data_IF_141095092329
#
_entry.id   IF_141095092329
#
_cell.length_a   1.000
_cell.length_b   1.000
_cell.length_c   1.000
_cell.angle_alpha   90.00
_cell.angle_beta   90.00
_cell.angle_gamma   90.00
#
_symmetry.space_group_name_H-M   'P 1'
#
loop_
_entity.id
_entity.type
_entity.pdbx_description
1 polymer ?
#
# COMPACT_ATOMS: atom_id res chain seq x y z
N UNK A 1 -38.05 0.10 6.78
CA UNK A 1 -37.17 -0.86 7.10
C UNK A 1 -35.92 -1.26 6.45
N UNK A 2 -35.11 -0.94 6.57
CA UNK A 2 -33.80 -1.33 5.70
C UNK A 2 -32.77 -2.63 6.16
N UNK A 3 -32.25 -3.68 5.78
CA UNK A 3 -32.01 -4.72 6.46
C UNK A 3 -31.08 -5.12 5.41
N UNK A 4 -29.92 -4.50 5.11
CA UNK A 4 -28.90 -4.82 4.12
C UNK A 4 -27.37 -4.07 5.01
N UNK A 5 -26.24 -5.13 4.83
CA UNK A 5 -24.82 -3.85 5.25
C UNK A 5 -23.95 -4.84 4.31
N UNK A 6 -22.36 -4.36 4.00
CA UNK A 6 -21.49 -4.68 3.59
C UNK A 6 -21.20 -6.12 3.42
N UNK A 7 -20.96 -7.23 2.93
CA UNK A 7 -20.95 -8.78 2.64
C UNK A 7 -19.67 -9.11 3.13
N UNK A 8 -19.53 -10.03 3.60
CA UNK A 8 -18.15 -10.49 4.22
C UNK A 8 -17.91 -11.83 3.46
N UNK A 9 -16.40 -11.91 3.21
CA UNK A 9 -15.73 -13.21 2.55
C UNK A 9 -16.83 -14.51 2.20
N UNK A 10 -17.21 -14.43 3.70
CA UNK A 10 -17.77 -16.30 4.23
C UNK A 10 -19.45 -16.44 3.63
N UNK A 11 -19.88 -15.06 3.55
CA UNK A 11 -21.13 -14.82 3.50
C UNK A 11 -21.54 -14.88 1.87
N UNK A 12 -20.26 -14.41 1.22
CA UNK A 12 -20.12 -14.38 -0.43
C UNK A 12 -20.16 -15.74 -0.71
N UNK A 13 -19.05 -16.52 0.03
CA UNK A 13 -18.72 -18.09 -0.17
C UNK A 13 -19.81 -18.59 -0.03
N UNK A 14 -21.10 -18.56 0.64
CA UNK A 14 -22.51 -19.49 0.55
C UNK A 14 -23.01 -19.27 -0.06
N UNK A 15 -23.09 -17.95 -1.02
CA UNK A 15 -23.57 -17.98 -2.72
C UNK A 15 -23.60 -19.10 -3.19
N UNK A 16 -25.05 -20.21 -3.60
CA UNK A 16 -25.13 -20.91 -4.76
C UNK A 16 -24.60 -20.35 -6.20
N UNK A 17 -23.54 -21.13 -6.70
CA UNK A 17 -23.72 -21.09 -8.62
C UNK A 17 -24.95 -20.82 -9.18
N UNK A 18 -25.90 -21.71 -8.42
CA UNK A 18 -27.40 -21.54 -9.84
C UNK A 18 -28.19 -20.42 -9.04
N UNK A 19 -28.00 -19.71 -8.16
CA UNK A 19 -29.15 -18.55 -7.97
C UNK A 19 -28.21 -17.18 -8.41
N UNK A 20 -26.97 -17.24 -9.24
CA UNK A 20 -26.26 -16.22 -9.84
C UNK A 20 -26.17 -16.55 -11.73
N UNK A 21 -26.20 -17.86 -12.37
CA UNK A 21 -26.30 -18.03 -13.53
C UNK A 21 -27.83 -17.47 -14.28
N UNK A 22 -28.77 -17.09 -13.25
CA UNK A 22 -29.97 -16.65 -14.17
C UNK A 22 -29.98 -15.00 -14.46
N UNK A 23 -30.15 -14.42 -15.19
CA UNK A 23 -30.19 -13.47 -15.61
C UNK A 23 -31.00 -12.60 -14.64
N UNK A 24 -30.42 -11.15 -14.49
CA UNK A 24 -31.06 -10.20 -13.19
C UNK A 24 -32.56 -9.75 -14.10
N UNK A 25 -33.75 -9.80 -14.39
CA UNK A 25 -34.79 -9.24 -14.70
C UNK A 25 -35.25 -8.21 -14.51
N UNK A 26 -35.96 -6.96 -15.31
CA UNK A 26 -35.66 -5.60 -14.66
C UNK A 26 -36.48 -5.96 -13.12
N UNK A 27 -37.05 -6.91 -13.26
CA UNK A 27 -38.53 -6.81 -11.99
C UNK A 27 -37.67 -6.95 -10.77
N UNK A 28 -36.12 -7.50 -10.91
CA UNK A 28 -35.30 -7.60 -9.76
C UNK A 28 -34.65 -6.94 -9.32
N UNK A 29 -33.83 -5.64 -10.39
CA UNK A 29 -33.17 -4.79 -10.35
C UNK A 29 -34.32 -3.89 -9.45
N UNK A 30 -35.23 -3.45 -10.00
CA UNK A 30 -36.09 -2.78 -8.57
C UNK A 30 -36.83 -3.30 -7.69
N UNK A 31 -36.76 -5.04 -7.26
CA UNK A 31 -36.91 -5.44 -6.11
C UNK A 31 -35.22 -5.12 -5.37
N UNK A 32 -34.49 -5.13 -5.82
CA UNK A 32 -32.87 -4.72 -5.22
C UNK A 32 -33.24 -2.90 -4.77
N UNK A 33 -33.70 -2.46 -5.87
CA UNK A 33 -33.31 -0.82 -5.17
C UNK A 33 -34.22 -0.63 -4.39
N UNK A 34 -35.47 -1.08 -4.09
CA UNK A 34 -36.07 -1.34 -3.23
C UNK A 34 -35.94 -2.08 -1.89
N UNK A 35 -35.17 -2.83 -1.54
CA UNK A 35 -34.45 -3.97 -0.49
C UNK A 35 -33.35 -2.70 -0.28
N UNK A 36 -32.74 -1.96 -1.04
CA UNK A 36 -31.25 -1.11 -0.55
C UNK A 36 -31.92 0.61 -0.67
N UNK A 37 -32.66 0.55 -1.05
CA UNK A 37 -33.25 1.90 -0.40
C UNK A 37 -32.42 2.93 -1.48
N UNK A 38 -32.26 2.69 -2.74
CA UNK A 38 -31.22 3.66 -3.49
C UNK A 38 -32.49 4.30 -4.51
N UNK A 39 -32.39 5.31 -4.16
CA UNK A 39 -33.36 6.04 -5.16
C UNK A 39 -31.90 6.91 -6.53
N UNK A 40 -32.31 5.89 -8.02
CA UNK A 40 -31.95 6.80 -9.21
C UNK A 40 -32.37 7.45 -9.49
N UNK A 41 -32.09 8.61 -10.16
CA UNK A 41 -32.36 9.09 -11.41
C UNK A 41 -32.84 8.32 -12.76
N UNK A 42 -33.77 8.81 -13.61
CA UNK A 42 -34.42 7.94 -14.71
C UNK A 42 -33.08 7.94 -15.58
N UNK A 43 -32.72 8.66 -15.89
CA UNK A 43 -31.20 8.95 -16.62
C UNK A 43 -30.03 7.97 -16.08
N UNK A 44 -29.96 7.55 -14.54
CA UNK A 44 -28.71 6.41 -14.50
C UNK A 44 -29.53 5.17 -14.35
N UNK A 45 -31.03 4.96 -14.23
CA UNK A 45 -31.34 3.65 -14.25
C UNK A 45 -30.94 3.11 -15.35
N UNK A 46 -31.08 3.18 -16.59
CA UNK A 46 -31.05 2.65 -17.60
C UNK A 46 -29.04 1.89 -17.42
N UNK A 47 -27.98 3.07 -17.26
CA UNK A 47 -26.71 2.84 -17.23
C UNK A 47 -26.26 1.40 -15.53
N UNK A 48 -27.07 1.63 -14.21
CA UNK A 48 -27.18 0.60 -13.09
C UNK A 48 -27.82 -0.71 -13.46
N UNK A 49 -29.15 -0.38 -14.51
CA UNK A 49 -29.77 -1.65 -15.24
C UNK A 49 -29.10 -2.33 -15.75
N UNK A 50 -28.24 -1.48 -16.30
CA UNK A 50 -27.02 -2.65 -17.61
C UNK A 50 -25.44 -3.27 -17.19
N UNK A 51 -25.92 -2.68 -15.58
CA UNK A 51 -24.69 -2.98 -14.99
C UNK A 51 -25.10 -4.57 -14.06
N UNK A 52 -25.67 -4.21 -13.64
CA UNK A 52 -26.56 -5.55 -12.58
C UNK A 52 -26.76 -6.52 -13.34
N UNK A 53 -27.73 -6.13 -14.36
CA UNK A 53 -28.48 -7.11 -15.08
C UNK A 53 -27.21 -7.89 -15.44
N UNK A 54 -25.73 -7.30 -16.48
CA UNK A 54 -24.89 -8.36 -16.90
C UNK A 54 -23.71 -9.08 -15.67
N UNK A 55 -24.51 -7.80 -14.35
CA UNK A 55 -23.43 -8.65 -13.45
C UNK A 55 -21.65 -8.40 -12.93
N UNK A 56 -21.38 -7.16 -14.05
CA UNK A 56 -20.32 -6.70 -14.48
C UNK A 56 -20.21 -5.43 -14.63
N UNK A 57 -19.11 -5.13 -14.49
CA UNK A 57 -19.11 -3.12 -14.93
C UNK A 57 -17.50 -3.38 -16.02
N UNK A 58 -17.82 -2.72 -17.07
CA UNK A 58 -16.65 -2.46 -17.62
C UNK A 58 -15.78 -1.74 -17.90
N UNK A 59 -14.49 -1.71 -18.50
CA UNK A 59 -13.93 -0.38 -18.17
C UNK A 59 -14.28 0.86 -18.92
N UNK A 60 -15.18 0.80 -20.31
CA UNK A 60 -15.61 2.12 -20.64
C UNK A 60 -17.00 2.33 -19.68
N UNK A 61 -17.35 1.84 -19.09
CA UNK A 61 -18.78 2.08 -18.36
C UNK A 61 -18.32 2.89 -17.15
N UNK A 62 -17.58 2.21 -16.46
CA UNK A 62 -16.97 2.78 -14.79
C UNK A 62 -15.87 4.40 -15.69
N UNK A 63 -15.60 4.85 -16.98
CA UNK A 63 -14.84 5.80 -17.78
C UNK A 63 -15.80 6.59 -17.46
N UNK A 64 -17.34 6.24 -17.73
CA UNK A 64 -18.20 7.82 -18.06
C UNK A 64 -18.68 7.70 -16.44
N UNK A 65 -18.73 6.84 -15.70
CA UNK A 65 -19.30 6.86 -14.09
C UNK A 65 -18.99 8.43 -13.53
N UNK A 66 -19.67 9.07 -13.53
CA UNK A 66 -19.16 10.09 -12.27
C UNK A 66 -18.90 9.91 -11.04
N UNK A 67 -18.22 10.60 -9.82
CA UNK A 67 -18.13 10.22 -8.69
C UNK A 67 -19.67 9.81 -7.74
N UNK A 68 -20.77 10.80 -8.34
CA UNK A 68 -22.17 10.52 -7.45
C UNK A 68 -22.25 9.06 -7.82
N UNK A 69 -22.02 9.02 -9.42
CA UNK A 69 -22.78 7.54 -9.74
C UNK A 69 -22.00 6.27 -9.19
N UNK A 70 -20.45 6.70 -8.79
CA UNK A 70 -19.73 5.83 -8.39
C UNK A 70 -19.82 5.82 -6.65
N UNK A 71 -20.40 6.70 -5.74
CA UNK A 71 -21.06 6.35 -4.74
C UNK A 71 -22.32 5.25 -4.34
N UNK A 72 -23.27 5.85 -5.50
CA UNK A 72 -24.45 5.10 -5.96
C UNK A 72 -24.12 3.49 -6.04
N UNK A 73 -23.33 3.14 -6.40
CA UNK A 73 -23.08 1.67 -7.67
C UNK A 73 -22.36 1.20 -6.36
N UNK A 74 -21.68 1.81 -4.93
CA UNK A 74 -21.21 1.03 -4.08
C UNK A 74 -22.38 0.59 -3.19
N UNK A 75 -23.48 1.38 -2.64
CA UNK A 75 -24.29 1.46 -2.44
C UNK A 75 -25.04 -0.02 -2.60
N UNK A 76 -25.11 -0.15 -3.70
CA UNK A 76 -25.48 -1.08 -4.55
C UNK A 76 -25.17 -2.95 -4.61
N UNK A 77 -23.68 -2.40 -4.72
CA UNK A 77 -22.99 -3.85 -4.77
C UNK A 77 -22.54 -4.65 -3.18
N UNK A 78 -22.44 -6.03 -3.40
CA UNK A 78 -22.18 -6.99 -2.56
C UNK A 78 -22.56 -6.46 -1.17
N UNK A 79 -23.84 -6.44 -0.83
CA UNK A 79 -24.75 -5.93 -0.20
C UNK A 79 -25.22 -7.35 0.57
N UNK A 80 -25.43 -7.87 2.16
CA UNK A 80 -25.71 -8.56 2.98
C UNK A 80 -26.87 -8.58 3.34
N UNK A 81 -27.94 -9.01 3.93
CA UNK A 81 -28.93 -8.52 5.05
C UNK A 81 -28.06 -8.55 6.01
N UNK A 82 -28.96 -8.02 7.43
CA UNK A 82 -29.00 -8.24 8.78
C UNK A 82 -28.12 -9.10 9.01
N UNK A 83 -29.22 -10.31 8.58
CA UNK A 83 -28.98 -11.39 9.34
C UNK A 83 -27.61 -12.61 8.80
N UNK A 84 -27.21 -11.70 8.17
CA UNK A 84 -25.86 -12.27 7.70
C UNK A 84 -25.75 -13.06 5.94
N UNK A 85 -27.07 -12.98 5.49
CA UNK A 85 -27.78 -13.58 4.02
C UNK A 85 -27.39 -12.96 3.02
N UNK A 86 -25.82 -13.07 2.12
CA UNK A 86 -25.82 -12.44 0.91
C UNK A 86 -26.89 -11.74 0.12
N UNK A 87 -27.21 -10.89 -0.77
CA UNK A 87 -28.04 -10.33 -1.62
C UNK A 87 -27.22 -10.61 -2.97
N UNK A 88 -27.86 -11.82 -3.18
CA UNK A 88 -26.94 -12.49 -4.83
C UNK A 88 -27.35 -11.89 -5.87
N UNK A 89 -28.25 -10.69 -5.87
CA UNK A 89 -28.20 -9.61 -7.05
C UNK A 89 -27.56 -8.38 -6.76
N UNK A 90 -27.15 -8.60 -5.95
CA UNK A 90 -26.05 -7.10 -5.67
C UNK A 90 -24.49 -7.51 -5.83
N UNK A 91 -24.47 -8.90 -6.66
CA UNK A 91 -22.99 -9.11 -6.55
C UNK A 91 -22.75 -8.76 -8.34
N UNK A 92 -21.59 -7.90 -8.61
CA UNK A 92 -21.62 -7.35 -9.34
C UNK A 92 -19.69 -7.41 -9.18
N UNK A 93 -19.38 -8.06 -11.12
CA UNK A 93 -17.77 -8.08 -10.87
C UNK A 93 -17.25 -7.11 -12.15
N UNK A 94 -16.25 -6.94 -11.29
CA UNK A 94 -15.29 -5.52 -12.27
C UNK A 94 -14.30 -6.80 -13.20
N UNK A 95 -14.62 -5.48 -14.26
CA UNK A 95 -14.02 -6.52 -15.15
C UNK A 95 -12.12 -6.95 -15.55
N UNK A 96 -11.66 -5.03 -14.63
CA UNK A 96 -10.60 -5.02 -14.29
C UNK A 96 -10.18 -4.57 -12.22
N UNK A 97 -9.45 -5.15 -11.81
CA UNK A 97 -9.13 -4.51 -10.94
C UNK A 97 -8.45 -3.08 -10.73
N UNK A 98 -8.26 -2.66 -11.86
CA UNK A 98 -7.82 -1.30 -11.92
C UNK A 98 -8.83 -0.51 -11.36
N UNK A 99 -10.18 -0.93 -11.17
CA UNK A 99 -11.29 -0.12 -11.22
C UNK A 99 -11.24 -0.02 -9.63
N UNK A 100 -10.84 -1.03 -8.94
CA UNK A 100 -11.17 -0.90 -7.40
C UNK A 100 -10.86 0.51 -6.70
N UNK A 101 -9.65 1.12 -6.80
CA UNK A 101 -9.20 2.50 -6.85
C UNK A 101 -10.00 3.49 -6.48
N UNK A 102 -11.09 3.81 -7.78
CA UNK A 102 -12.07 4.46 -7.91
C UNK A 102 -13.40 4.16 -6.88
N UNK A 103 -13.29 3.40 -6.88
CA UNK A 103 -14.74 2.22 -5.73
C UNK A 103 -14.78 2.69 -4.40
N UNK A 104 -13.21 2.96 -4.26
CA UNK A 104 -12.89 3.23 -2.44
C UNK A 104 -13.44 4.57 -2.35
N UNK A 105 -13.03 5.71 -3.23
CA UNK A 105 -12.68 6.64 -3.07
C UNK A 105 -14.05 7.57 -2.51
N UNK A 106 -15.71 6.94 -2.40
CA UNK A 106 -16.17 7.31 -1.60
C UNK A 106 -16.35 7.46 -0.07
N UNK A 107 -15.44 6.27 0.48
CA UNK A 107 -14.69 5.78 1.97
C UNK A 107 -13.77 6.84 2.06
N UNK A 108 -12.98 7.40 1.65
CA UNK A 108 -11.54 8.23 2.08
C UNK A 108 -12.32 9.07 3.43
N UNK A 109 -13.12 9.62 3.39
CA UNK A 109 -13.75 10.73 4.15
C UNK A 109 -15.13 10.93 4.26
N UNK A 110 -15.76 11.24 5.49
CA UNK A 110 -17.10 11.93 5.49
C UNK A 110 -17.23 13.10 4.60
N UNK A 111 -16.24 14.22 4.39
CA UNK A 111 -16.11 15.13 3.46
C UNK A 111 -16.31 14.99 1.42
N UNK A 112 -17.43 15.08 1.08
CA UNK A 112 -17.48 14.12 -0.36
C UNK A 112 -17.02 15.25 -1.26
N UNK A 113 -16.88 16.40 -0.65
CA UNK A 113 -15.80 17.54 -1.62
C UNK A 113 -14.27 16.65 -1.82
N UNK A 114 -14.01 16.35 -0.80
CA UNK A 114 -12.60 15.71 -0.27
C UNK A 114 -12.14 14.56 -1.19
N UNK A 115 -13.47 13.59 -1.59
CA UNK A 115 -13.56 12.49 -1.93
C UNK A 115 -13.39 12.58 -3.45
N UNK A 116 -14.41 13.38 -3.94
CA UNK A 116 -14.87 13.89 -5.22
C UNK A 116 -13.37 14.53 -6.21
N UNK A 117 -12.49 15.25 -5.21
CA UNK A 117 -11.05 15.63 -5.26
C UNK A 117 -10.58 14.99 -5.69
N UNK A 118 -10.32 13.61 -5.00
CA UNK A 118 -9.88 12.75 -5.36
C UNK A 118 -10.06 11.74 -6.22
N UNK A 119 -11.08 11.46 -6.41
CA UNK A 119 -11.73 10.66 -8.03
C UNK A 119 -11.63 11.08 -8.64
N UNK A 120 -11.78 12.46 -8.74
CA UNK A 120 -10.84 13.32 -10.38
C UNK A 120 -9.49 13.52 -10.70
N UNK A 121 -9.13 13.54 -9.47
CA UNK A 121 -7.22 13.41 -9.46
C UNK A 121 -6.59 11.76 -10.16
N UNK A 122 -7.28 10.69 -9.58
CA UNK A 122 -7.28 9.36 -9.79
C UNK A 122 -7.91 9.29 -11.53
N UNK A 123 -8.48 9.89 -12.01
CA UNK A 123 -9.09 9.45 -13.34
C UNK A 123 -8.06 10.36 -14.62
N UNK A 124 -7.61 11.43 -13.91
CA UNK A 124 -6.77 11.98 -14.78
C UNK A 124 -5.12 12.01 -15.06
N UNK A 125 -4.73 10.65 -13.86
CA UNK A 125 -3.91 10.07 -13.50
C UNK A 125 -3.34 8.94 -14.53
N UNK A 126 -4.71 8.26 -14.98
CA UNK A 126 -4.78 7.05 -15.64
C UNK A 126 -3.65 5.82 -15.35
N UNK A 127 -3.73 5.85 -14.14
CA UNK A 127 -2.15 4.71 -12.94
C UNK A 127 -3.19 3.31 -13.40
N UNK A 128 -1.82 2.50 -13.30
CA UNK A 128 -2.15 1.53 -13.26
C UNK A 128 -2.66 0.40 -11.96
N UNK A 129 -3.42 -0.38 -12.24
CA UNK A 129 -3.74 -0.83 -10.90
C UNK A 129 -3.24 -1.11 -9.68
N UNK A 130 -2.02 -0.95 -9.29
CA UNK A 130 -0.80 -1.39 -8.37
C UNK A 130 -0.93 0.31 -8.00
N UNK A 131 -0.44 1.25 -8.89
CA UNK A 131 -0.44 2.61 -8.53
C UNK A 131 -1.78 3.03 -8.23
N UNK A 132 -2.44 2.72 -8.41
CA UNK A 132 -4.24 3.39 -8.13
C UNK A 132 -4.21 2.48 -6.87
N UNK A 133 -4.14 1.72 -6.04
CA UNK A 133 -4.10 0.95 -5.22
C UNK A 133 -3.50 1.62 -4.18
N UNK A 134 -2.08 1.90 -4.30
CA UNK A 134 -1.01 2.02 -3.50
C UNK A 134 -1.39 3.66 -3.36
N UNK A 135 -1.68 4.17 -4.30
CA UNK A 135 -1.99 6.01 -4.11
C UNK A 135 -3.02 5.51 -3.08
N UNK A 136 -4.45 5.01 -3.28
CA UNK A 136 -5.81 5.20 -2.09
C UNK A 136 -5.11 4.50 -0.51
N UNK A 137 -4.32 3.86 -0.37
CA UNK A 137 -4.16 3.70 0.62
C UNK A 137 -3.10 4.82 1.33
N UNK A 138 -2.03 5.48 0.42
CA UNK A 138 -1.75 6.24 0.98
C UNK A 138 -2.76 7.77 1.27
N UNK A 139 -3.79 7.41 0.72
CA UNK A 139 -5.13 8.66 1.10
C UNK A 139 -5.89 8.36 2.10
N UNK A 140 -5.61 7.31 2.02
CA UNK A 140 -6.77 6.35 3.04
C UNK A 140 -6.60 5.03 3.87
N UNK A 141 -5.42 5.11 4.37
CA UNK A 141 -4.90 4.10 5.09
C UNK A 141 -5.05 2.75 4.58
N UNK A 142 -4.94 1.61 5.39
CA UNK A 142 -5.34 0.00 4.50
C UNK A 142 -6.50 0.40 5.61
N UNK A 143 -7.69 -0.37 4.68
CA UNK A 143 -9.23 -0.26 5.83
C UNK A 143 -9.21 -1.64 6.14
N UNK A 144 -9.01 -2.10 7.45
CA UNK A 144 -9.38 -3.41 7.97
C UNK A 144 -10.97 -3.90 7.37
N UNK A 145 -11.51 -4.54 6.74
CA UNK A 145 -13.18 -4.82 6.63
C UNK A 145 -13.52 -5.71 8.33
N UNK A 146 -13.07 -5.99 9.00
CA UNK A 146 -13.56 -6.50 10.50
C UNK A 146 -13.85 -4.96 11.32
N UNK A 147 -12.69 -3.84 11.06
CA UNK A 147 -13.26 -2.92 11.94
C UNK A 147 -14.63 -2.24 11.14
N UNK A 148 -14.73 -2.09 9.73
CA UNK A 148 -15.38 -1.19 8.90
C UNK A 148 -16.94 -2.56 9.39
N UNK A 149 -17.19 -3.48 9.70
CA UNK A 149 -18.06 -4.22 9.57
C UNK A 149 -18.44 -3.89 11.40
N UNK A 150 -17.47 -3.97 12.03
CA UNK A 150 -17.94 -3.93 13.74
C UNK A 150 -18.50 -2.59 13.60
N UNK A 151 -18.01 -1.93 12.88
CA UNK A 151 -18.55 -0.08 13.19
C UNK A 151 -19.78 -0.07 12.44
N UNK A 152 -20.17 -0.41 11.29
CA UNK A 152 -21.56 -0.62 10.53
C UNK A 152 -22.33 -1.52 11.61
N UNK A 153 -22.40 -2.51 11.97
CA UNK A 153 -23.02 -3.51 13.03
C UNK A 153 -23.24 -2.82 14.50
N UNK A 154 -22.66 -2.08 14.94
CA UNK A 154 -22.86 -1.07 16.16
C UNK A 154 -23.89 0.09 16.22
N UNK A 155 -24.17 0.62 14.51
CA UNK A 155 -24.90 1.86 14.37
C UNK A 155 -26.17 1.47 14.83
N UNK A 156 -26.66 2.79 15.20
CA UNK A 156 -28.29 2.46 15.55
C UNK A 156 -29.38 2.30 14.17
N UNK A 157 -30.38 1.76 13.90
CA UNK A 157 -30.96 1.76 12.56
C UNK A 157 -31.13 3.22 12.39
N UNK A 158 -31.65 4.01 13.35
CA UNK A 158 -31.48 5.65 12.59
C UNK A 158 -30.38 6.33 12.11
N UNK A 159 -28.73 5.32 12.45
CA UNK A 159 -27.88 6.19 11.93
C UNK A 159 -28.00 5.57 10.59
N UNK A 160 -28.18 4.00 10.51
CA UNK A 160 -27.75 3.61 9.88
C UNK A 160 -28.97 4.13 8.08
N UNK A 161 -29.97 3.86 8.47
CA UNK A 161 -31.57 4.92 7.80
C UNK A 161 -30.81 5.96 7.09
N UNK A 162 -30.16 6.78 7.82
CA UNK A 162 -29.94 8.53 7.45
C UNK A 162 -28.30 8.05 6.41
N UNK A 163 -27.83 6.92 6.13
CA UNK A 163 -26.92 6.95 5.42
C UNK A 163 -25.39 6.86 6.02
N UNK A 164 -25.24 6.48 7.53
CA UNK A 164 -23.76 6.79 7.80
C UNK A 164 -23.36 4.95 7.04
N UNK A 165 -22.22 5.10 6.40
CA UNK A 165 -21.18 4.13 6.45
C UNK A 165 -20.00 4.58 7.13
N UNK A 166 -18.96 3.13 6.91
CA UNK A 166 -17.66 3.62 7.30
C UNK A 166 -16.83 4.50 6.33
N UNK A 167 -15.69 5.18 7.20
CA UNK A 167 -15.01 5.98 6.43
C UNK A 167 -13.59 6.19 6.90
N UNK A 168 -12.45 6.38 6.35
CA UNK A 168 -11.50 6.17 7.12
C UNK A 168 -11.03 7.53 7.72
N UNK A 169 -11.44 8.74 7.28
CA UNK A 169 -11.14 9.87 7.49
C UNK A 169 -12.85 10.27 8.11
N UNK A 170 -13.03 9.94 9.49
CA UNK A 170 -14.32 10.04 9.89
C UNK A 170 -14.54 11.23 10.94
N UNK A 171 -14.69 12.48 10.66
CA UNK A 171 -14.90 13.47 11.47
C UNK A 171 -13.27 14.44 11.89
N UNK A 172 -12.48 13.95 10.57
CA UNK A 172 -11.22 14.66 10.18
C UNK A 172 -11.33 16.17 9.75
N UNK A 173 -10.64 17.06 9.87
CA UNK A 173 -10.51 18.67 8.96
C UNK A 173 -9.87 17.72 7.79
N UNK A 174 -9.93 17.70 6.63
CA UNK A 174 -8.97 17.24 5.30
C UNK A 174 -8.38 18.17 4.96
N UNK A 175 -8.96 19.08 5.19
CA UNK A 175 -7.67 20.43 5.35
C UNK A 175 -6.52 20.98 5.67
N UNK A 176 -6.70 20.55 6.91
CA UNK A 176 -5.43 19.99 7.89
C UNK A 176 -4.77 18.94 7.57
N UNK A 177 -5.89 17.86 7.30
CA UNK A 177 -5.38 16.71 6.36
C UNK A 177 -3.99 16.52 5.68
N UNK A 178 -4.70 17.54 4.86
CA UNK A 178 -3.86 17.52 3.33
C UNK A 178 -2.25 18.82 3.70
N UNK A 179 -2.78 19.60 4.35
CA UNK A 179 -1.38 20.20 5.03
C UNK A 179 -0.22 19.65 6.18
N UNK A 180 -0.97 18.81 6.84
CA UNK A 180 -0.14 18.22 7.83
C UNK A 180 0.88 17.00 6.84
N UNK A 181 0.24 16.44 6.08
CA UNK A 181 0.89 15.58 5.17
C UNK A 181 1.96 16.13 3.82
N UNK A 182 1.50 17.07 3.06
CA UNK A 182 2.27 17.96 2.36
C UNK A 182 3.46 18.40 3.31
N UNK A 183 3.34 18.95 5.13
CA UNK A 183 4.53 19.21 5.45
C UNK A 183 5.71 18.43 5.88
N UNK A 184 5.08 17.08 5.95
CA UNK A 184 5.63 15.64 6.25
C UNK A 184 6.77 15.37 4.97
N UNK A 185 6.10 15.50 3.67
CA UNK A 185 6.68 15.07 2.62
C UNK A 185 8.02 16.32 1.94
N UNK A 186 7.45 17.30 2.08
CA UNK A 186 8.22 18.66 2.45
C UNK A 186 9.35 18.34 3.03
N UNK A 187 9.27 18.32 4.57
CA UNK A 187 10.46 17.77 4.86
C UNK A 187 11.40 16.64 4.70
N UNK A 188 10.55 15.50 4.24
CA UNK A 188 11.23 14.28 3.76
C UNK A 188 12.16 14.97 2.62
N UNK A 189 11.36 15.54 1.63
CA UNK A 189 12.32 15.80 0.61
C UNK A 189 13.64 16.98 0.59
N UNK A 190 13.36 17.32 1.67
CA UNK A 190 14.44 18.40 2.26
C UNK A 190 15.58 17.70 2.75
N UNK A 191 15.60 16.64 3.15
CA UNK A 191 15.93 15.69 4.15
C UNK A 191 16.99 14.39 3.51
N UNK A 192 16.64 13.97 2.61
CA UNK A 192 16.68 12.59 1.81
C UNK A 192 17.77 13.47 0.84
N UNK A 193 18.79 12.38 0.71
CA UNK A 193 20.02 12.67 -0.21
C UNK A 193 19.62 11.77 -1.75
N UNK A 194 18.52 10.69 -1.34
CA UNK A 194 18.19 9.70 -2.59
C UNK A 194 17.76 10.07 -3.69
N UNK A 195 18.16 10.28 -4.58
CA UNK A 195 17.53 10.82 -5.85
C UNK A 195 15.90 9.98 -6.15
N UNK A 196 15.70 8.90 -6.31
CA UNK A 196 14.72 8.32 -6.44
C UNK A 196 13.63 8.74 -5.12
N UNK A 197 14.39 8.68 -4.16
CA UNK A 197 13.36 8.63 -3.21
C UNK A 197 12.82 9.80 -3.36
N UNK A 198 13.34 11.30 -3.51
CA UNK A 198 12.83 12.93 -3.76
C UNK A 198 12.02 12.63 -5.36
N UNK A 199 12.24 11.44 -5.96
CA UNK A 199 11.29 11.72 -7.02
C UNK A 199 9.63 11.58 -6.59
N UNK A 200 9.85 10.28 -5.63
CA UNK A 200 8.46 9.80 -4.86
C UNK A 200 8.20 10.75 -4.37
N UNK A 201 8.59 11.72 -3.30
CA UNK A 201 8.45 13.00 -2.71
C UNK A 201 7.49 13.41 -3.29
N UNK A 202 8.28 13.92 -4.67
CA UNK A 202 7.54 15.30 -5.54
C UNK A 202 6.40 14.58 -6.14
N UNK A 203 6.58 13.62 -6.55
CA UNK A 203 5.21 12.64 -7.26
C UNK A 203 4.39 13.02 -6.36
N UNK A 204 4.59 12.60 -5.06
CA UNK A 204 3.36 12.37 -4.01
C UNK A 204 2.70 13.99 -3.64
N UNK A 205 3.61 15.00 -3.08
CA UNK A 205 3.79 16.77 -3.35
C UNK A 205 2.79 17.06 -4.01
N UNK A 206 3.05 16.85 -5.76
CA UNK A 206 2.64 16.86 -6.75
C UNK A 206 0.91 16.32 -6.98
N UNK A 207 0.55 15.46 -6.14
CA UNK A 207 -0.61 15.04 -6.47
C UNK A 207 -1.54 15.51 -5.19
N UNK A 208 -0.77 15.22 -4.02
CA UNK A 208 -1.38 16.28 -2.45
C UNK A 208 -1.91 17.53 -3.31
N UNK A 209 -0.90 18.47 -3.46
CA UNK A 209 -1.35 20.07 -4.21
C UNK A 209 -2.54 19.91 -5.38
N UNK A 210 -2.55 19.33 -6.09
CA UNK A 210 -3.48 19.00 -7.35
C UNK A 210 -5.01 18.86 -6.43
N UNK A 211 -4.62 17.49 -5.56
CA UNK A 211 -6.26 17.32 -4.62
C UNK A 211 -6.63 18.58 -3.78
N UNK A 212 -5.89 19.59 -3.30
CA UNK A 212 -5.79 20.70 -2.23
C UNK A 212 -6.60 21.38 -3.28
N UNK A 213 -6.02 21.82 -4.49
CA UNK A 213 -6.79 23.08 -5.32
C UNK A 213 -7.88 22.50 -5.87
N UNK A 214 -7.90 21.36 -6.03
CA UNK A 214 -9.57 20.92 -6.61
C UNK A 214 -10.37 20.69 -5.25
N UNK A 215 -10.02 20.19 -4.45
CA UNK A 215 -11.09 20.13 -3.03
C UNK A 215 -11.42 21.87 -2.70
N UNK A 216 -10.77 22.82 -2.60
CA UNK A 216 -10.32 24.16 -2.38
C UNK A 216 -11.84 24.66 -3.52
N UNK A 217 -11.59 24.46 -4.57
CA UNK A 217 -12.22 24.58 -6.10
C UNK A 217 -14.00 24.15 -5.77
N UNK A 218 -14.12 23.14 -5.37
CA UNK A 218 -15.67 22.51 -5.07
C UNK A 218 -15.86 23.00 -3.83
N UNK A 219 -14.87 22.96 -2.99
CA UNK A 219 -15.76 23.87 -1.27
C UNK A 219 -16.49 25.34 -1.78
N UNK A 220 -15.36 26.05 -2.97
CA UNK A 220 -16.15 27.23 -3.16
C UNK A 220 -17.24 27.39 -4.05
N UNK A 221 -17.76 26.41 -4.53
CA UNK A 221 -19.05 26.66 -5.94
C UNK A 221 -20.06 26.18 -5.09
N UNK A 222 -20.22 25.44 -3.69
CA UNK A 222 -20.97 24.89 -3.05
C UNK A 222 -21.54 26.00 -2.07
N UNK A 223 -20.95 27.03 -2.02
CA UNK A 223 -21.00 27.90 -0.74
C UNK A 223 -20.87 29.39 -0.75
N UNK A 224 -22.29 29.96 -0.51
CA UNK A 224 -22.00 31.61 -0.58
C UNK A 224 -20.82 32.26 0.75
N UNK A 225 -20.57 32.93 1.06
CA UNK A 225 -19.11 33.43 1.57
C UNK A 225 -19.75 33.70 2.89
N UNK A 226 -20.90 33.60 3.56
CA UNK A 226 -21.06 33.55 5.17
C UNK A 226 -21.55 32.18 5.70
N UNK A 227 -21.49 31.58 4.64
CA UNK A 227 -22.04 30.13 5.38
C UNK A 227 -20.33 29.52 5.69
N UNK A 228 -19.65 30.11 4.98
CA UNK A 228 -18.14 29.47 5.34
C UNK A 228 -17.50 29.32 6.61
N UNK A 229 -17.64 30.56 7.33
CA UNK A 229 -17.65 31.17 8.41
C UNK A 229 -17.56 29.98 9.40
N UNK A 230 -19.07 29.29 9.20
CA UNK A 230 -20.08 28.63 10.43
C UNK A 230 -19.79 27.27 9.89
N UNK A 231 -19.17 26.55 8.81
CA UNK A 231 -19.33 25.11 8.47
C UNK A 231 -17.69 24.72 8.22
N UNK A 232 -16.89 25.39 7.84
CA UNK A 232 -15.21 25.27 7.78
C UNK A 232 -15.06 24.70 9.10
N UNK A 233 -15.79 24.32 10.05
CA UNK A 233 -15.13 23.09 11.37
C UNK A 233 -16.50 22.45 11.95
N UNK A 234 -17.55 21.78 11.31
CA UNK A 234 -18.17 20.82 11.03
C UNK A 234 -18.52 19.74 10.25
N UNK A 235 -18.38 18.31 10.67
CA UNK A 235 -18.80 17.18 9.83
C UNK A 235 -19.59 17.07 9.12
N UNK A 236 -20.21 16.56 8.66
CA UNK A 236 -21.11 16.36 7.49
C UNK A 236 -22.61 15.40 8.71
N UNK A 237 -23.63 16.19 8.63
CA UNK A 237 -24.59 16.08 9.57
C UNK A 237 -24.60 14.66 10.11
N UNK A 238 -24.67 13.69 9.54
CA UNK A 238 -25.05 12.55 9.57
C UNK A 238 -23.68 11.85 10.22
N UNK A 239 -22.94 12.46 10.36
CA UNK A 239 -21.50 12.03 10.95
C UNK A 239 -21.85 13.19 12.17
N UNK A 240 -22.65 12.65 13.22
CA UNK A 240 -22.56 13.71 14.69
C UNK A 240 -21.45 13.18 15.46
N UNK A 241 -21.23 13.69 16.46
CA UNK A 241 -20.57 13.24 18.02
C UNK A 241 -21.22 12.13 18.09
N UNK A 242 -21.69 11.54 18.54
CA UNK A 242 -22.06 9.96 18.61
C UNK A 242 -21.58 8.84 17.85
N UNK A 243 -22.17 9.11 16.72
CA UNK A 243 -21.11 8.40 15.82
C UNK A 243 -19.43 8.46 15.66
N UNK A 244 -19.38 9.58 15.57
CA UNK A 244 -17.54 9.89 15.40
C UNK A 244 -16.88 9.04 16.84
N UNK A 245 -17.31 8.85 17.90
CA UNK A 245 -17.45 8.26 19.45
C UNK A 245 -17.07 7.01 19.26
N UNK A 246 -18.31 6.34 18.29
CA UNK A 246 -18.65 4.98 17.74
C UNK A 246 -17.25 4.74 16.75
N UNK A 247 -17.18 5.75 15.89
CA UNK A 247 -15.71 5.57 15.53
C UNK A 247 -14.83 5.43 16.08
N UNK A 248 -14.48 6.24 16.83
CA UNK A 248 -12.92 6.16 17.39
C UNK A 248 -13.23 5.02 18.40
N UNK A 249 -13.64 4.38 18.90
CA UNK A 249 -14.05 3.26 19.83
C UNK A 249 -13.67 1.90 19.23
N UNK A 250 -14.49 2.08 17.83
CA UNK A 250 -13.81 0.81 16.98
C UNK A 250 -12.71 0.84 17.02
N UNK A 251 -12.38 1.59 16.15
CA UNK A 251 -10.61 2.09 15.90
C UNK A 251 -9.54 1.61 16.74
N UNK A 252 -9.80 2.38 17.64
CA UNK A 252 -8.74 1.74 19.21
C UNK A 252 -8.79 0.26 19.52
N UNK A 253 -10.07 -0.04 19.24
CA UNK A 253 -10.39 -1.54 19.82
C UNK A 253 -9.55 -2.51 18.71
N UNK A 254 -9.36 -2.04 17.66
CA UNK A 254 -8.33 -2.59 16.51
C UNK A 254 -7.02 -2.11 16.34
N UNK A 255 -6.83 -0.73 16.74
CA UNK A 255 -5.47 -0.68 16.96
C UNK A 255 -4.91 -1.60 18.49
N UNK A 256 -5.39 -1.76 19.46
CA UNK A 256 -5.19 -2.62 20.69
C UNK A 256 -5.02 -4.02 20.44
N UNK A 257 -5.94 -4.36 18.97
CA UNK A 257 -5.65 -5.81 18.73
C UNK A 257 -4.51 -5.76 18.16
N UNK A 258 -4.24 -4.85 17.15
CA UNK A 258 -3.18 -5.05 16.10
C UNK A 258 -1.80 -5.15 16.63
N UNK A 259 -1.68 -4.21 18.34
CA UNK A 259 -0.10 -3.83 19.10
C UNK A 259 -0.37 -5.84 19.50
N UNK A 260 -1.49 -5.76 19.58
CA UNK A 260 -1.30 -7.73 20.61
C UNK A 260 -1.06 -8.59 19.92
N UNK A 261 -1.73 -8.71 18.13
CA UNK A 261 -1.11 -9.42 17.62
C UNK A 261 0.05 -9.62 16.31
N UNK A 262 0.93 -7.99 16.98
CA UNK A 262 2.53 -8.05 16.52
C UNK A 262 2.98 -8.35 17.69
N UNK A 263 3.06 -7.95 19.08
CA UNK A 263 3.19 -8.98 19.91
C UNK A 263 3.74 -10.21 19.87
N UNK A 264 2.48 -10.99 19.61
CA UNK A 264 2.62 -12.38 19.43
C UNK A 264 3.35 -13.04 18.30
N UNK A 265 3.75 -12.01 17.03
CA UNK A 265 4.38 -11.78 15.77
C UNK A 265 6.04 -12.02 16.30
N UNK A 266 6.05 -11.00 16.83
CA UNK A 266 7.78 -11.25 17.62
C UNK A 266 7.98 -12.28 18.23
N UNK A 267 6.76 -12.47 19.01
CA UNK A 267 6.95 -13.81 20.14
C UNK A 267 7.48 -15.22 18.96
N UNK A 268 6.45 -15.41 18.08
CA UNK A 268 6.55 -16.21 17.48
C UNK A 268 7.98 -16.17 16.33
N UNK A 269 8.31 -15.35 15.94
CA UNK A 269 9.48 -15.19 14.94
C UNK A 269 10.95 -15.17 16.12
N UNK A 270 10.83 -14.70 17.64
CA UNK A 270 11.64 -14.52 18.31
C UNK A 270 12.62 -13.80 18.17
N UNK A 271 11.92 -12.47 18.19
CA UNK A 271 12.75 -11.23 18.24
C UNK A 271 12.05 -10.65 19.24
N UNK A 272 13.51 -10.18 20.03
CA UNK A 272 13.19 -9.83 21.35
C UNK A 272 14.54 -8.24 21.45
N UNK A 273 14.60 -7.54 19.88
CA UNK A 273 15.92 -6.63 20.18
C UNK A 273 15.24 -5.46 19.20
N UNK A 274 13.98 -5.51 19.58
CA UNK A 274 13.43 -4.40 18.75
C UNK A 274 13.10 -3.08 19.95
N UNK A 275 13.54 -1.45 19.80
CA UNK A 275 12.79 -0.49 20.28
C UNK A 275 11.54 -0.42 20.52
N UNK A 276 10.78 0.50 21.71
CA UNK A 276 9.53 0.98 21.50
C UNK A 276 9.10 1.55 20.23
N UNK A 277 10.16 2.25 19.76
CA UNK A 277 9.75 3.46 18.33
C UNK A 277 9.97 2.33 17.30
N UNK A 278 11.22 1.64 17.23
CA UNK A 278 11.06 0.26 16.14
C UNK A 278 10.12 -0.34 16.47
N UNK A 279 9.06 -0.57 17.14
CA UNK A 279 7.88 -1.64 16.92
C UNK A 279 6.95 -0.88 16.35
N UNK A 280 6.57 0.08 16.82
CA UNK A 280 5.69 1.30 16.28
C UNK A 280 5.84 1.23 14.80
N UNK A 281 7.05 1.56 14.55
CA UNK A 281 7.42 2.08 13.29
C UNK A 281 7.14 0.96 12.40
N UNK A 282 7.53 -0.96 12.60
CA UNK A 282 7.57 -1.63 11.85
C UNK A 282 6.42 -2.19 11.90
N UNK A 283 5.63 -1.85 13.08
CA UNK A 283 3.92 -2.41 12.95
C UNK A 283 3.24 -1.75 12.20
N UNK A 284 3.35 -0.54 11.65
CA UNK A 284 2.81 0.34 10.74
C UNK A 284 3.17 -0.08 9.32
N UNK A 285 4.50 -0.06 9.01
CA UNK A 285 4.71 -1.31 7.51
C UNK A 285 4.33 -1.98 7.60
N UNK A 286 4.13 -3.05 8.43
CA UNK A 286 3.45 -4.64 8.09
C UNK A 286 2.19 -4.49 8.09
N UNK A 287 0.93 -3.04 8.49
CA UNK A 287 -0.01 -3.16 8.51
C UNK A 287 -0.45 -2.46 7.34
N UNK A 288 0.56 -1.57 6.51
CA UNK A 288 0.01 -1.34 5.06
C UNK A 288 0.07 -1.85 4.30
N UNK A 289 0.63 -3.51 5.11
CA UNK A 289 1.20 -4.53 3.92
C UNK A 289 2.08 -3.98 2.02
N UNK A 290 2.24 -2.99 2.43
CA UNK A 290 3.59 -2.57 1.26
C UNK A 290 4.22 -1.85 2.30
N UNK A 291 5.86 -1.52 1.39
CA UNK A 291 6.87 -1.34 2.29
C UNK A 291 8.09 -0.37 1.07
N UNK A 292 7.44 1.34 0.90
CA UNK A 292 7.86 2.19 0.23
C UNK A 292 9.13 2.35 0.51
N UNK A 293 9.63 3.04 -0.85
CA UNK A 293 11.10 3.78 -0.65
C UNK A 293 10.99 4.48 0.10
N UNK A 294 10.09 5.42 0.13
CA UNK A 294 10.15 6.81 1.50
C UNK A 294 10.37 5.97 3.10
N UNK A 295 9.83 5.00 3.18
CA UNK A 295 9.70 4.37 4.38
C UNK A 295 11.26 3.97 4.55
N UNK A 296 11.42 3.41 3.83
CA UNK A 296 12.60 2.79 2.87
C UNK A 296 13.86 3.74 3.89
N UNK A 297 13.87 4.74 3.13
CA UNK A 297 15.01 5.72 3.22
C UNK A 297 14.97 6.47 4.64
N UNK A 298 13.99 6.50 5.01
CA UNK A 298 13.59 6.54 7.01
C UNK A 298 14.59 5.45 7.87
N UNK A 299 14.93 4.30 7.01
CA UNK A 299 15.27 3.21 8.28
C UNK A 299 17.33 3.35 7.76
N UNK A 300 17.79 3.77 8.96
CA UNK A 300 19.42 2.92 8.88
C UNK A 300 19.50 1.57 8.71
N UNK A 301 20.69 1.21 8.09
CA UNK A 301 21.25 -0.10 8.28
C UNK A 301 20.64 -1.25 9.10
N UNK A 302 20.67 -0.91 10.64
CA UNK A 302 20.36 -1.67 11.82
C UNK A 302 18.68 -1.70 12.05
N UNK A 303 17.81 -0.48 11.49
CA UNK A 303 16.59 -1.11 11.50
C UNK A 303 16.35 -1.80 9.97
N UNK A 304 16.97 -1.60 9.04
CA UNK A 304 16.33 -2.46 7.79
C UNK A 304 17.04 -3.56 8.14
N UNK A 305 17.96 -3.97 8.73
CA UNK A 305 18.59 -5.35 8.78
C UNK A 305 17.39 -5.92 9.99
N UNK A 306 17.10 -5.36 11.04
CA UNK A 306 15.49 -6.01 12.01
C UNK A 306 14.43 -6.24 11.24
N UNK A 307 14.26 -5.20 10.30
CA UNK A 307 12.56 -4.99 9.17
C UNK A 307 13.06 -6.54 8.84
N UNK A 308 13.83 -6.83 7.84
CA UNK A 308 14.28 -8.17 7.45
C UNK A 308 14.21 -9.45 7.94
N UNK A 309 13.64 -9.62 9.24
CA UNK A 309 13.87 -10.63 10.06
C UNK A 309 11.94 -10.95 10.58
N UNK A 310 11.28 -9.23 9.84
CA UNK A 310 9.76 -9.98 10.05
C UNK A 310 9.02 -9.75 8.83
N UNK A 311 9.77 -9.52 7.70
CA UNK A 311 8.83 -9.62 6.61
C UNK A 311 9.32 -10.48 5.97
N UNK A 312 8.35 -11.04 5.21
CA UNK A 312 8.42 -12.51 4.03
C UNK A 312 9.01 -13.73 4.96
N UNK A 313 8.40 -13.85 5.62
CA UNK A 313 9.07 -15.01 6.84
C UNK A 313 8.26 -15.96 6.44
N UNK A 314 8.97 -17.39 6.46
CA UNK A 314 8.40 -18.79 6.24
C UNK A 314 8.37 -19.37 7.41
N UNK A 315 7.45 -20.36 7.94
CA UNK A 315 7.97 -21.57 9.10
C UNK A 315 8.93 -22.76 8.40
N UNK A 316 8.75 -23.61 9.12
CA UNK A 316 9.37 -25.17 8.73
C UNK A 316 9.52 -25.60 8.08
N UNK A 317 8.37 -25.47 7.47
CA UNK A 317 7.74 -26.03 6.38
C UNK A 317 7.48 -25.60 4.49
N UNK A 318 8.02 -24.23 5.06
CA UNK A 318 8.65 -22.85 3.43
C UNK A 318 7.14 -22.67 3.44
N UNK A 319 6.11 -22.48 3.90
CA UNK A 319 4.79 -21.98 4.60
C UNK A 319 5.14 -20.75 4.99
N UNK A 320 4.74 -19.26 4.42
CA UNK A 320 4.60 -17.91 4.60
C UNK A 320 3.84 -17.74 5.63
N UNK A 321 4.77 -16.98 6.53
CA UNK A 321 4.02 -16.92 8.19
C UNK A 321 2.78 -15.52 8.14
N UNK A 322 1.70 -15.52 8.60
CA UNK A 322 0.92 -14.72 8.34
C UNK A 322 1.04 -13.27 8.75
N UNK A 323 1.01 -11.95 8.43
CA UNK A 323 1.61 -10.75 9.23
C UNK A 323 2.75 -10.60 8.58
N UNK A 324 3.65 -11.07 8.00
CA UNK A 324 4.64 -11.32 7.62
C UNK A 324 5.23 -10.43 6.10
N UNK A 325 3.54 -11.02 4.94
CA UNK A 325 3.69 -10.47 4.09
C UNK A 325 3.34 -8.92 3.49
N UNK A 326 4.37 -8.48 3.20
CA UNK A 326 4.42 -6.72 2.54
C UNK A 326 4.74 -7.17 1.05
N UNK A 327 4.06 -6.36 0.15
CA UNK A 327 4.82 -5.96 -1.30
C UNK A 327 5.96 -4.86 -1.47
N UNK A 328 7.10 -5.13 -1.80
CA UNK A 328 8.32 -4.96 -1.53
C UNK A 328 8.28 -4.14 -3.73
N UNK A 329 8.76 -3.32 -3.16
CA UNK A 329 9.29 -2.65 -4.38
C UNK A 329 10.70 -3.49 -5.29
N UNK A 330 10.71 -3.19 -6.07
CA UNK A 330 12.11 -4.03 -6.64
C UNK A 330 13.62 -3.40 -6.03
N UNK A 331 14.17 -2.12 -5.71
CA UNK A 331 14.71 -1.40 -4.72
C UNK A 331 15.09 -1.62 -3.49
N UNK A 332 13.87 -1.81 -2.60
CA UNK A 332 13.59 -2.59 -1.51
C UNK A 332 14.00 -3.32 -1.23
N UNK A 333 13.50 -4.64 -2.14
CA UNK A 333 13.96 -5.76 -2.37
C UNK A 333 15.75 -6.04 -2.18
N UNK A 334 16.41 -5.01 -3.46
CA UNK A 334 17.53 -5.40 -3.33
C UNK A 334 18.46 -4.82 -2.21
N UNK A 335 17.59 -3.37 -1.52
CA UNK A 335 18.26 -3.18 -0.25
C UNK A 335 18.20 -4.55 1.35
N UNK A 336 17.10 -4.82 0.94
CA UNK A 336 16.56 -6.34 2.19
C UNK A 336 17.82 -6.71 1.80
N UNK A 337 17.54 -7.43 0.58
CA UNK A 337 18.84 -8.65 0.20
C UNK A 337 20.07 -8.16 0.40
N UNK A 338 20.53 -6.90 0.37
CA UNK A 338 21.88 -6.50 1.02
C UNK A 338 22.72 -6.21 2.42
N UNK A 339 21.45 -6.44 3.18
CA UNK A 339 21.37 -6.50 4.64
C UNK A 339 21.39 -7.74 4.70
N UNK A 340 21.18 -8.60 4.54
CA UNK A 340 20.89 -10.38 4.86
C UNK A 340 22.00 -10.95 3.17
N UNK A 341 22.97 -10.50 2.91
CA UNK A 341 23.54 -11.48 1.89
C UNK A 341 24.57 -12.00 2.54
N UNK A 342 25.06 -12.37 3.82
CA UNK A 342 25.78 -13.27 4.18
C UNK A 342 25.91 -12.92 6.15
N UNK A 343 26.59 -13.58 6.46
CA UNK A 343 27.09 -13.90 7.76
C UNK A 343 28.20 -12.82 8.38
N UNK A 344 28.55 -11.96 7.64
CA UNK A 344 29.33 -10.73 7.58
C UNK A 344 28.81 -9.34 7.49
N UNK A 345 28.64 -9.42 8.91
CA UNK A 345 27.87 -7.99 8.70
C UNK A 345 28.60 -6.51 8.28
N UNK A 346 29.65 -6.19 8.57
CA UNK A 346 30.85 -5.25 7.74
C UNK A 346 30.62 -5.47 6.53
N UNK A 347 29.95 -6.72 6.00
CA UNK A 347 29.79 -6.51 4.09
C UNK A 347 28.78 -6.23 4.01
N UNK A 348 27.83 -6.75 4.43
CA UNK A 348 26.38 -6.51 3.91
C UNK A 348 26.34 -5.06 4.32
N UNK A 349 26.49 -4.51 5.41
CA UNK A 349 26.52 -2.73 6.03
C UNK A 349 27.20 -2.04 4.68
N UNK A 350 28.33 -2.53 4.12
CA UNK A 350 29.02 -2.53 3.17
C UNK A 350 28.66 -2.13 1.62
N UNK A 351 27.78 -3.02 1.68
CA UNK A 351 26.93 -3.43 0.52
C UNK A 351 25.11 -2.67 0.47
N UNK A 352 24.78 -2.74 1.70
CA UNK A 352 23.77 -1.68 1.88
C UNK A 352 23.72 -0.32 1.52
N UNK A 353 24.95 0.00 1.96
CA UNK A 353 25.24 1.57 1.91
C UNK A 353 25.81 2.34 -0.14
N UNK A 354 26.63 1.16 -0.33
CA UNK A 354 26.83 0.95 -2.04
C UNK A 354 25.89 1.06 -2.86
N UNK A 355 24.47 0.21 -2.08
CA UNK A 355 23.21 -0.13 -3.12
C UNK A 355 22.35 1.23 -3.19
N UNK A 356 22.06 1.36 -1.71
CA UNK A 356 21.82 2.67 -0.99
C UNK A 356 21.77 4.05 -2.46
N UNK A 357 23.27 3.91 -2.67
CA UNK A 357 24.33 5.17 -3.32
C UNK A 357 23.83 5.09 -4.99
N UNK A 358 23.14 4.23 -5.38
CA UNK A 358 22.66 4.11 -6.79
C UNK A 358 20.85 5.00 -6.63
N UNK A 359 21.22 4.87 -8.32
CA UNK A 359 19.97 6.41 -9.06
C UNK A 359 19.03 5.47 -9.45
N UNK A 360 19.28 4.16 -10.01
CA UNK A 360 18.83 3.55 -10.81
C UNK A 360 19.16 2.14 -10.96
N UNK A 361 17.70 1.16 -10.52
CA UNK A 361 17.35 -0.20 -10.74
C UNK A 361 19.18 -1.30 -11.70
N UNK A 362 19.24 -0.33 -12.78
CA UNK A 362 20.00 -0.74 -13.68
C UNK A 362 21.35 -0.79 -13.03
N UNK A 363 21.84 0.46 -12.73
CA UNK A 363 23.06 -0.21 -11.70
C UNK A 363 23.00 -0.38 -10.37
N UNK A 364 21.93 -0.53 -9.66
CA UNK A 364 22.02 -1.39 -8.94
C UNK A 364 22.28 -3.52 -9.24
N UNK A 365 21.27 -3.38 -10.15
CA UNK A 365 21.52 -5.04 -10.73
C UNK A 365 22.78 -5.26 -11.12
N UNK A 366 23.65 -4.43 -11.69
CA UNK A 366 24.73 -4.48 -12.94
C UNK A 366 25.41 -4.85 -11.58
N UNK A 367 25.64 -4.23 -10.13
CA UNK A 367 26.70 -4.15 -9.27
C UNK A 367 26.16 -5.80 -8.38
N UNK A 368 25.05 -5.36 -7.87
CA UNK A 368 24.77 -6.26 -7.01
C UNK A 368 24.02 -7.77 -7.20
N UNK A 369 23.87 -8.02 -8.44
CA UNK A 369 23.75 -9.64 -9.16
C UNK A 369 24.91 -10.35 -9.30
N UNK A 370 26.20 -9.89 -9.63
CA UNK A 370 27.55 -10.38 -10.03
C UNK A 370 28.06 -11.25 -8.88
N UNK A 371 28.08 -10.05 -7.48
CA UNK A 371 28.27 -10.18 -6.05
C UNK A 371 27.32 -11.40 -5.79
N UNK A 372 26.23 -11.56 -5.65
CA UNK A 372 25.26 -12.36 -5.37
C UNK A 372 25.58 -13.85 -5.82
N UNK A 373 25.16 -13.35 -6.99
CA UNK A 373 25.52 -14.92 -7.96
C UNK A 373 26.86 -15.71 -7.73
N UNK A 374 28.05 -14.62 -7.52
CA UNK A 374 29.50 -15.34 -6.83
C UNK A 374 29.16 -15.90 -5.59
N UNK A 375 28.91 -15.33 -4.66
CA UNK A 375 28.31 -16.11 -3.29
C UNK A 375 27.65 -17.06 -3.52
N UNK A 376 26.69 -17.32 -3.92
CA UNK A 376 25.73 -18.39 -4.13
C UNK A 376 26.31 -19.31 -5.00
N UNK A 377 27.73 -19.60 -6.12
CA UNK A 377 28.36 -19.87 -6.23
C UNK A 377 29.46 -20.72 -5.27
N UNK A 378 29.76 -19.78 -4.81
CA UNK A 378 30.76 -20.09 -3.83
C UNK A 378 30.29 -21.02 -2.03
N UNK A 379 29.10 -20.82 -2.14
CA UNK A 379 28.11 -21.33 -1.41
C UNK A 379 27.91 -22.96 -1.56
N UNK A 380 27.80 -22.84 -2.96
CA UNK A 380 27.49 -24.37 -3.58
C UNK A 380 28.52 -25.23 -3.62
N UNK A 381 29.68 -24.55 -3.21
CA UNK A 381 31.33 -25.59 -4.02
C UNK A 381 31.66 -25.71 -2.45
N UNK A 382 31.29 -24.95 -1.06
CA UNK A 382 31.43 -25.77 0.19
C UNK A 382 30.12 -26.27 0.75
N UNK A 383 29.61 -27.21 0.88
CA UNK A 383 28.93 -27.47 1.95
C UNK A 383 28.63 -26.25 3.06
N UNK A 384 27.03 -26.12 2.65
CA UNK A 384 26.67 -24.78 3.24
C UNK A 384 26.77 -24.20 4.39
N UNK A 385 27.69 -24.88 5.41
CA UNK A 385 28.40 -24.80 6.54
C UNK A 385 29.77 -23.85 7.07
N UNK A 386 30.29 -23.41 5.92
CA UNK A 386 31.76 -23.23 5.40
C UNK A 386 30.87 -21.28 5.75
N UNK A 387 31.50 -20.51 6.82
CA UNK A 387 31.51 -19.11 6.47
C UNK A 387 32.35 -18.47 5.18
N UNK A 388 31.91 -18.34 4.94
CA UNK A 388 32.74 -16.92 3.49
C UNK A 388 33.67 -16.28 4.06
N UNK A 389 34.66 -16.54 3.72
CA UNK A 389 35.97 -15.44 3.38
C UNK A 389 35.39 -13.84 2.59
N UNK A 390 34.59 -13.05 2.98
CA UNK A 390 34.41 -12.44 1.89
C UNK A 390 35.26 -11.55 1.18
N UNK A 391 36.77 -10.96 2.15
CA UNK A 391 37.87 -10.64 1.20
C UNK A 391 38.33 -11.63 0.57
N UNK A 392 37.95 -13.03 0.26
CA UNK A 392 38.47 -14.08 -0.53
C UNK A 392 37.57 -14.06 -1.76
N UNK A 393 36.13 -13.63 -1.49
CA UNK A 393 34.84 -13.90 -2.34
C UNK A 393 35.19 -12.43 -3.32
N UNK A 394 35.77 -11.63 -2.99
CA UNK A 394 35.26 -10.15 -3.09
C UNK A 394 36.74 -10.29 -4.08
N UNK A 395 37.96 -10.97 -3.91
CA UNK A 395 39.50 -11.24 -4.58
C UNK A 395 39.15 -12.10 -5.67
N UNK A 396 38.36 -13.04 -5.70
CA UNK A 396 37.77 -13.74 -6.57
C UNK A 396 37.03 -13.38 -7.91
N UNK A 397 36.30 -12.41 -7.56
CA UNK A 397 35.04 -11.85 -8.18
C UNK A 397 35.98 -10.87 -9.28
N UNK A 398 36.63 -10.32 -8.61
CA UNK A 398 37.47 -9.12 -8.97
C UNK A 398 38.83 -9.58 -10.21
N UNK A 399 39.01 -11.19 -9.81
CA UNK A 399 40.33 -11.77 -10.92
C UNK A 399 39.34 -12.49 -11.99
N UNK A 400 38.23 -12.84 -11.34
CA UNK A 400 36.92 -13.44 -12.67
C UNK A 400 36.96 -12.57 -13.60
N UNK A 401 36.97 -11.28 -13.63
CA UNK A 401 36.54 -9.59 -14.08
C UNK A 401 38.32 -9.24 -15.02
N UNK A 402 39.22 -10.14 -14.49
CA UNK A 402 40.70 -9.65 -14.45
C UNK A 402 40.87 -10.73 -15.74
N UNK A 403 40.22 -11.92 -15.84
CA UNK A 403 40.75 -13.35 -16.51
C UNK A 403 39.38 -12.55 -18.19
N UNK A 404 38.10 -12.37 -17.92
CA UNK A 404 37.78 -11.82 -18.87
C UNK A 404 38.05 -10.78 -20.10
N UNK A 405 38.79 -9.39 -19.04
CA UNK A 405 39.00 -8.64 -19.29
C UNK A 405 40.47 -8.74 -20.27
N UNK A 406 41.31 -10.11 -19.93
CA UNK A 406 42.38 -10.53 -21.06
C UNK A 406 42.15 -11.04 -22.09
N UNK A 407 41.17 -12.27 -22.12
CA UNK A 407 40.23 -12.47 -23.25
C UNK A 407 39.53 -11.67 -24.24
N UNK A 408 39.41 -10.56 -23.58
CA UNK A 408 38.49 -9.50 -24.58
C UNK A 408 39.44 -8.86 -25.68
N UNK A 409 39.03 -9.57 -26.92
CA UNK A 409 39.48 -8.50 -27.86
C UNK A 409 38.91 -7.34 -28.71
N UNK A 410 37.94 -7.11 -28.05
CA UNK A 410 37.51 -5.59 -28.69
C UNK A 410 37.58 -4.31 -27.56
N UNK A 411 37.75 -2.88 -28.06
CA UNK A 411 38.18 -2.06 -27.31
C UNK A 411 37.14 -1.82 -25.82
N UNK A 412 36.07 -1.72 -26.88
CA UNK A 412 34.86 -1.32 -25.63
C UNK A 412 34.44 -1.98 -24.58
N UNK A 413 34.97 -3.82 -24.72
CA UNK A 413 34.92 -4.62 -24.06
C UNK A 413 35.77 -4.68 -22.90
N UNK A 414 36.88 -4.29 -23.21
CA UNK A 414 37.98 -4.07 -22.45
C UNK A 414 37.86 -2.86 -21.22
N UNK A 415 37.40 -2.06 -21.97
CA UNK A 415 37.30 -0.66 -21.24
C UNK A 415 35.77 -0.62 -19.92
N UNK A 416 34.66 -1.62 -20.57
CA UNK A 416 33.56 -2.30 -19.53
C UNK A 416 34.34 -2.81 -18.59
N UNK A 417 35.23 -4.17 -18.84
CA UNK A 417 35.94 -4.37 -17.76
C UNK A 417 36.74 -4.12 -16.85
N UNK A 418 37.47 -2.52 -17.63
CA UNK A 418 38.32 -2.15 -16.79
C UNK A 418 37.73 -1.35 -15.51
N UNK A 419 36.17 -0.50 -16.14
CA UNK A 419 35.44 0.20 -15.23
C UNK A 419 34.82 -0.72 -14.05
N UNK A 420 34.36 -2.24 -14.23
CA UNK A 420 33.70 -3.15 -13.84
C UNK A 420 35.18 -3.10 -11.89
N UNK A 421 36.43 -3.47 -12.98
CA UNK A 421 36.86 -3.95 -11.91
C UNK A 421 37.81 -2.93 -10.95
N UNK A 422 37.95 -2.02 -11.20
CA UNK A 422 37.63 -0.26 -10.55
C UNK A 422 36.62 -0.78 -9.54
N UNK A 423 35.12 -0.45 -10.04
CA UNK A 423 34.45 -0.48 -9.33
C UNK A 423 34.11 -1.47 -7.69
N UNK A 424 34.61 -2.89 -8.21
CA UNK A 424 34.71 -4.22 -7.15
C UNK A 424 35.98 -3.91 -6.01
N UNK A 425 36.88 -3.43 -7.04
CA UNK A 425 38.18 -3.20 -6.08
C UNK A 425 37.78 -1.72 -5.07
N UNK A 426 37.19 -0.57 -5.70
CA UNK A 426 36.84 0.25 -4.59
C UNK A 426 35.87 0.14 -3.80
N UNK A 427 34.97 -0.59 -3.84
CA UNK A 427 34.03 -1.41 -3.23
C UNK A 427 34.74 -2.23 -2.17
N UNK A 428 35.19 -3.18 -2.77
CA UNK A 428 36.20 -3.80 -1.33
C UNK A 428 37.13 -2.87 -0.66
N UNK A 429 37.63 -2.13 -1.05
CA UNK A 429 38.35 -0.99 -0.24
C UNK A 429 37.56 -0.59 1.20
N UNK A 430 36.35 0.24 0.59
CA UNK A 430 35.32 0.19 1.20
C UNK A 430 34.76 -0.32 2.34
N UNK A 431 34.93 -1.56 1.95
CA UNK A 431 34.37 -2.57 2.49
C UNK A 431 35.43 -3.13 3.94
N UNK A 432 36.57 -2.91 3.42
CA UNK A 432 37.71 -3.33 4.71
C UNK A 432 37.89 -1.72 5.73
N UNK A 433 37.65 -0.74 4.93
CA UNK A 433 37.35 0.12 6.20
C UNK A 433 36.32 -0.11 7.06
N UNK A 434 35.11 -0.31 6.51
CA UNK A 434 34.00 -0.50 7.57
C UNK A 434 34.69 -1.50 8.74
N UNK A 435 35.03 -2.89 8.05
CA UNK A 435 35.53 -4.13 8.98
C UNK A 435 36.82 -3.19 9.64
N UNK A 436 37.94 -2.59 9.58
CA UNK A 436 38.40 -2.24 10.26
C UNK A 436 38.16 -1.29 11.67
N UNK A 437 36.83 -0.71 11.55
CA UNK A 437 35.93 0.29 11.84
C UNK A 437 35.22 -0.51 13.29
N UNK A 438 34.39 -1.73 12.76
CA UNK A 438 33.75 -2.28 13.55
C UNK A 438 34.59 -3.30 14.48
N UNK A 439 35.87 -3.58 14.20
CA UNK A 439 37.07 -4.39 14.99
C UNK A 439 37.46 -3.92 15.90
N UNK A 440 37.81 -2.01 16.14
CA UNK A 440 37.86 -1.31 17.11
C UNK A 440 36.91 -0.51 17.81
N UNK A 441 35.99 -1.36 17.90
CA UNK A 441 34.64 -1.30 18.86
C UNK A 441 34.87 -2.13 20.19
#
# INVERSE_FOLDING_TARGET
>A
MQVSRVGNKEELNQVRIDDIKKPITETKFDDLLNQLDVELLDEEKELFQSIIVDRRVSKDELNTLSYEEVKKLKEIVYRSDLDGKFLTDSLVVFESLDMAAYLETPNLSDDDNFNKAVFEMLRKLNLSQEEGLSLIRELGDFVDSEEKRDFENRLSNSQYDSGVRYKVHMGKDMQEFISNRLEELNRGLDTTNDEIVKEDYLYLINIYNKIDSKYNSLKQKDEAYLEQYTRDTKPNPIYNQDVINLYNDVVKEHEEKDKKEFEELLKKLEINNLSQDEKEKFRLILEDKEFSNIEMDSLSYEQMKKISQLISQKDSNNIPIEGTSVTLGSRTSALLKAVTATDDDSFNKALFEKVKSFSTMEEINNFLLPILHHIDEQLKRFDEIIKLNMDEVLNDLINGFKEEYNKAEHKEIKEHYESVIEEYSDFKEFYEKIKKEDESL
#
